data_IF_137091926420
#
_entry.id   IF_137091926420
#
_cell.length_a   1.000
_cell.length_b   1.000
_cell.length_c   1.000
_cell.angle_alpha   90.00
_cell.angle_beta   90.00
_cell.angle_gamma   90.00
#
_symmetry.space_group_name_H-M   'P 1'
#
loop_
_entity.id
_entity.type
_entity.pdbx_description
1 polymer ?
#
# COMPACT_ATOMS: atom_id res chain seq x y z
N UNK A 1 6.11 8.91 -11.21
CA UNK A 1 4.70 7.80 -10.54
C UNK A 1 5.17 7.03 -9.30
N UNK A 2 4.54 6.92 -8.31
CA UNK A 2 4.94 6.20 -7.46
C UNK A 2 4.53 4.88 -7.42
N UNK A 3 5.36 3.94 -6.88
CA UNK A 3 5.27 2.50 -7.37
C UNK A 3 6.32 1.83 -6.38
N UNK A 4 5.97 0.38 -6.28
CA UNK A 4 6.91 -0.41 -5.40
C UNK A 4 8.16 -0.62 -6.20
N UNK A 5 9.26 -0.85 -5.49
CA UNK A 5 10.67 -1.09 -5.94
C UNK A 5 10.63 -2.66 -6.80
N UNK A 6 11.06 -2.49 -7.84
CA UNK A 6 11.41 -3.86 -8.09
C UNK A 6 11.71 -4.85 -7.57
N UNK A 7 10.97 -5.86 -7.90
CA UNK A 7 10.94 -7.53 -7.20
C UNK A 7 10.10 -7.17 -5.77
N UNK A 8 9.92 -6.07 -5.55
CA UNK A 8 9.01 -6.16 -4.31
C UNK A 8 7.89 -6.99 -4.51
N UNK A 9 7.06 -7.81 -3.31
CA UNK A 9 6.17 -8.62 -3.28
C UNK A 9 4.94 -8.39 -2.44
N UNK A 10 3.58 -8.65 -2.65
CA UNK A 10 2.67 -8.33 -1.18
C UNK A 10 1.96 -9.73 -1.06
N UNK A 11 2.22 -10.34 -0.03
CA UNK A 11 1.76 -11.60 0.35
C UNK A 11 0.34 -11.22 1.21
N UNK A 12 -0.45 -12.03 0.49
CA UNK A 12 -1.59 -11.66 1.35
C UNK A 12 -2.75 -12.79 2.05
N UNK A 13 -2.93 -12.61 3.53
CA UNK A 13 -3.51 -13.30 3.89
C UNK A 13 -4.91 -13.76 3.50
N UNK A 14 -5.71 -14.55 2.84
CA UNK A 14 -7.34 -13.65 2.34
C UNK A 14 -8.11 -14.05 3.72
N UNK A 15 -7.76 -14.72 4.29
CA UNK A 15 -8.54 -15.09 5.89
C UNK A 15 -8.66 -13.73 6.12
N UNK A 16 -7.89 -13.00 6.61
CA UNK A 16 -8.23 -11.60 7.44
C UNK A 16 -8.16 -10.43 6.47
N UNK A 17 -7.60 -10.43 5.26
CA UNK A 17 -7.30 -9.34 4.68
C UNK A 17 -5.46 -8.51 5.05
N UNK A 18 -4.75 -9.16 5.97
CA UNK A 18 -3.96 -8.84 6.29
C UNK A 18 -2.62 -9.41 4.86
N UNK A 19 -1.50 -8.42 5.35
CA UNK A 19 -0.39 -9.43 4.69
C UNK A 19 0.77 -8.73 4.77
N UNK A 20 2.17 -9.04 4.04
CA UNK A 20 3.26 -8.95 4.26
C UNK A 20 3.88 -8.00 3.05
N UNK A 21 4.75 -6.84 2.87
CA UNK A 21 5.20 -6.78 2.27
C UNK A 21 7.01 -6.94 2.29
N UNK A 22 7.23 -7.84 0.88
CA UNK A 22 8.70 -8.43 1.28
C UNK A 22 9.75 -7.38 -0.24
N UNK A 23 10.69 -7.26 0.63
CA UNK A 23 11.82 -6.33 -0.73
C UNK A 23 12.76 -7.67 -1.19
N UNK A 24 13.57 -7.49 -2.18
CA UNK A 24 14.69 -7.97 -2.59
C UNK A 24 15.70 -8.32 -1.54
N UNK A 25 16.18 -6.91 -0.52
CA UNK A 25 16.68 -7.16 0.28
C UNK A 25 16.55 -7.69 1.66
N UNK A 26 15.36 -8.53 1.18
CA UNK A 26 15.03 -9.29 2.89
C UNK A 26 13.95 -8.28 4.06
N UNK A 27 13.64 -7.27 3.72
CA UNK A 27 13.20 -6.53 4.75
C UNK A 27 11.68 -7.28 4.40
N UNK A 28 10.67 -6.91 5.39
CA UNK A 28 9.25 -7.12 5.69
C UNK A 28 8.56 -6.17 6.47
N UNK A 29 7.44 -6.23 6.06
CA UNK A 29 6.68 -4.72 6.60
C UNK A 29 5.24 -5.72 6.39
N UNK A 30 4.61 -5.47 7.99
CA UNK A 30 3.79 -6.42 8.50
C UNK A 30 2.23 -5.12 7.69
N UNK A 31 1.93 -5.74 7.01
CA UNK A 31 0.16 -4.36 6.41
C UNK A 31 -0.79 -4.77 6.84
N UNK A 32 -1.64 -3.90 7.51
CA UNK A 32 -2.90 -3.87 7.50
C UNK A 32 -3.80 -4.04 6.33
N UNK A 33 -5.14 -4.40 6.38
CA UNK A 33 -5.75 -4.70 5.09
C UNK A 33 -6.28 -3.43 4.10
N UNK A 34 -5.83 -2.17 5.04
CA UNK A 34 -5.70 -0.74 4.00
C UNK A 34 -4.93 -0.33 3.37
N UNK A 35 -3.27 -0.78 3.88
CA UNK A 35 -2.11 -0.84 3.66
C UNK A 35 -1.87 -2.40 2.10
N UNK A 36 -2.55 -3.15 2.43
CA UNK A 36 -2.52 -4.42 1.22
C UNK A 36 -2.91 -3.77 0.46
N UNK A 37 -4.31 -3.39 0.26
CA UNK A 37 -5.53 -2.74 -0.71
C UNK A 37 -4.62 -2.01 -1.27
N UNK A 38 -4.13 -0.33 -0.83
CA UNK A 38 -3.38 0.33 -1.61
C UNK A 38 -2.26 0.28 -2.14
N UNK A 39 -1.22 -0.77 -1.43
CA UNK A 39 -0.17 -1.10 -2.00
C UNK A 39 -0.21 -2.11 -3.37
N UNK A 40 -1.19 -2.94 -3.21
CA UNK A 40 -1.50 -3.80 -4.78
C UNK A 40 -2.24 -2.76 -5.59
N UNK A 41 -2.81 -1.79 -5.74
CA UNK A 41 -3.49 -0.97 -6.49
C UNK A 41 -2.15 -0.43 -7.37
N UNK A 42 -0.95 -0.02 -6.56
CA UNK A 42 0.19 0.49 -7.15
C UNK A 42 1.06 -0.59 -7.51
N UNK A 43 1.05 -1.43 -7.25
CA UNK A 43 1.51 -2.94 -7.71
C UNK A 43 1.34 -3.32 -9.29
N UNK A 44 -0.43 -2.70 -9.27
CA UNK A 44 -1.14 -2.96 -10.49
C UNK A 44 -0.21 -1.89 -11.90
N UNK A 45 -0.09 -1.47 -10.98
CA UNK A 45 -0.06 -0.03 -12.54
C UNK A 45 -0.56 1.13 -11.98
N UNK A 46 -1.48 0.99 -10.97
CA UNK A 46 -2.50 2.18 -10.55
C UNK A 46 -1.65 3.60 -9.48
N UNK A 47 -2.33 4.94 -9.86
CA UNK A 47 -1.47 5.80 -9.25
C UNK A 47 -2.09 6.26 -8.02
N UNK A 48 -1.68 6.53 -6.79
CA UNK A 48 -2.24 7.24 -5.86
C UNK A 48 -3.33 7.44 -5.42
N UNK A 49 -4.20 7.70 -6.35
CA UNK A 49 -5.48 8.55 -6.66
C UNK A 49 -6.55 7.09 -6.86
N UNK A 50 -5.69 6.22 -7.66
CA UNK A 50 -6.63 5.03 -7.56
C UNK A 50 -6.80 4.31 -6.17
N UNK A 51 -5.65 4.33 -5.91
CA UNK A 51 -5.63 3.71 -4.42
C UNK A 51 -6.47 4.30 -3.16
N UNK A 52 -6.30 5.47 -3.27
CA UNK A 52 -7.16 6.01 -2.79
C UNK A 52 -9.14 6.27 -2.97
N UNK A 53 -9.30 5.81 -4.03
CA UNK A 53 -10.18 5.16 -4.59
C UNK A 53 -10.65 3.69 -4.40
N UNK A 54 -9.97 3.00 -4.04
CA UNK A 54 -9.78 1.54 -3.49
C UNK A 54 -10.18 1.86 -2.07
N UNK A 55 -9.68 2.77 -1.59
CA UNK A 55 -9.86 2.93 0.17
C UNK A 55 -10.86 3.40 0.82
N UNK A 56 -11.59 4.08 -0.49
CA UNK A 56 -12.83 4.83 -0.27
C UNK A 56 -14.06 3.86 -0.17
N UNK A 57 -14.11 3.06 -1.51
CA UNK A 57 -15.13 2.38 -1.52
C UNK A 57 -15.28 1.03 -0.88
N UNK A 58 -14.22 0.31 -0.37
CA UNK A 58 -13.74 -0.68 0.98
C UNK A 58 -14.12 -0.10 1.97
N UNK A 59 -13.83 0.98 2.66
CA UNK A 59 -14.41 1.50 3.44
C UNK A 59 -15.24 3.17 3.94
N UNK A 60 -16.31 2.83 3.57
CA UNK A 60 -17.00 3.84 2.90
C UNK A 60 -17.75 4.65 4.16
N UNK A 61 -17.47 4.17 5.29
CA UNK A 61 -17.82 4.86 6.89
C UNK A 61 -16.70 5.53 7.63
N UNK A 62 -15.14 5.30 6.60
CA UNK A 62 -14.81 5.88 7.22
C UNK A 62 -14.15 7.53 6.45
N UNK A 63 -13.87 8.74 6.93
CA UNK A 63 -13.82 9.92 6.76
C UNK A 63 -12.56 9.57 5.45
N UNK A 64 -12.92 10.24 4.36
CA UNK A 64 -11.98 10.51 3.25
C UNK A 64 -10.41 11.03 3.69
N UNK A 65 -10.30 12.43 4.92
CA UNK A 65 -9.56 12.71 5.18
C UNK A 65 -8.81 11.84 5.69
N UNK A 66 -8.61 11.04 6.54
CA UNK A 66 -8.60 10.08 7.32
C UNK A 66 -7.75 8.79 6.75
N UNK A 67 -8.36 8.47 5.50
CA UNK A 67 -8.24 7.80 4.50
C UNK A 67 -6.75 8.32 3.68
N UNK A 68 -7.10 9.56 3.56
CA UNK A 68 -5.98 9.76 3.10
C UNK A 68 -4.45 10.45 3.73
N UNK A 69 -4.96 10.39 5.15
CA UNK A 69 -3.69 10.65 6.49
C UNK A 69 -2.79 9.18 6.24
N UNK A 70 -3.38 8.44 6.34
CA UNK A 70 -3.32 7.18 6.77
C UNK A 70 -2.20 6.85 5.35
N UNK A 71 -3.09 6.70 4.19
CA UNK A 71 -2.47 6.47 3.29
C UNK A 71 -0.90 7.22 2.83
N UNK A 72 -1.03 8.77 2.96
CA UNK A 72 0.39 9.08 2.74
C UNK A 72 1.18 8.96 4.43
N UNK A 73 1.17 8.78 5.29
CA UNK A 73 2.06 8.10 6.11
C UNK A 73 2.59 7.08 5.46
N UNK A 74 1.82 5.87 5.03
CA UNK A 74 2.53 4.50 4.62
C UNK A 74 3.37 4.37 3.59
N UNK A 75 2.85 5.38 2.52
CA UNK A 75 3.64 5.95 1.52
C UNK A 75 4.97 6.56 1.85
N UNK A 76 4.89 7.46 2.75
CA UNK A 76 6.08 8.33 3.74
C UNK A 76 6.79 7.24 4.35
N UNK A 77 6.63 6.29 4.61
CA UNK A 77 7.45 5.18 5.70
C UNK A 77 8.04 4.43 4.63
N UNK A 78 7.38 3.63 3.42
CA UNK A 78 8.06 2.80 2.89
C UNK A 78 8.71 3.95 1.77
N UNK A 79 8.18 4.82 1.21
CA UNK A 79 9.42 5.82 0.86
C UNK A 79 10.68 5.75 0.86
N UNK A 80 10.56 6.07 2.36
CA UNK A 80 11.84 6.70 3.20
C UNK A 80 12.82 5.41 3.58
N UNK A 81 12.22 4.38 2.92
CA UNK A 81 12.82 2.87 3.81
C UNK A 81 13.12 1.92 2.30
N UNK A 82 12.54 2.98 1.15
CA UNK A 82 13.05 2.33 0.12
C UNK A 82 12.50 1.47 -0.70
N UNK A 83 11.37 0.58 0.01
CA UNK A 83 10.03 -0.17 -0.93
C UNK A 83 9.43 0.50 -1.80
N UNK A 84 8.91 1.64 -1.78
CA UNK A 84 8.31 2.26 -3.03
C UNK A 84 8.88 3.74 -3.30
N UNK A 85 9.02 3.84 -4.80
CA UNK A 85 10.21 4.90 -5.40
C UNK A 85 9.02 5.45 -6.38
N UNK A 86 9.50 6.45 -6.50
CA UNK A 86 9.20 7.26 -8.02
C UNK A 86 9.80 6.60 -9.36
N UNK A 87 9.12 6.32 -9.97
CA UNK A 87 9.51 6.33 -11.56
C UNK A 87 8.82 7.19 -12.85
#
# INVERSE_FOLDING_TARGET
MLTLTTGAQIVTDPATGRGTLVTPDTRVWTLNPSAVVALTELARGGTVADAELQLVRRWPDVPVARLRTDLDTLLGTLQEAGAVTYR
#
